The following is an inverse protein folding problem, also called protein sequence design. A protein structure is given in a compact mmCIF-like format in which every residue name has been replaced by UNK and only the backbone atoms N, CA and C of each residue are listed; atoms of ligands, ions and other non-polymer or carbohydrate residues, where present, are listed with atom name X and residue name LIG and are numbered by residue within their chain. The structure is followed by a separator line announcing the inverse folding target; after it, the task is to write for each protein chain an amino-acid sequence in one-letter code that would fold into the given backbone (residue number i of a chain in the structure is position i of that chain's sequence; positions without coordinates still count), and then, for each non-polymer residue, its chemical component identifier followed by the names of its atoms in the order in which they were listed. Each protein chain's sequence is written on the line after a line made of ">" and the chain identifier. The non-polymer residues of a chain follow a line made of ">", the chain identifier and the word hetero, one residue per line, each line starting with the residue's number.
data_IF_355864079399
#
_entry.id   IF_355864079399
#
_cell.length_a   1.000
_cell.length_b   1.000
_cell.length_c   1.000
_cell.angle_alpha   90.00
_cell.angle_beta   90.00
_cell.angle_gamma   90.00
#
_symmetry.space_group_name_H-M   'P 1'
#
loop_
_entity.id
_entity.type
_entity.pdbx_description
1 polymer ?
#
# COMPACT_ATOMS: atom_id res chain seq x y z
N UNK A 1 2.82 -24.80 7.55
CA UNK A 1 2.64 -26.09 6.96
C UNK A 1 3.03 -25.79 5.08
N UNK A 2 3.89 -26.96 5.08
CA UNK A 2 4.44 -26.45 3.30
C UNK A 2 3.30 -26.70 1.83
N UNK A 3 2.74 -25.90 1.41
CA UNK A 3 2.10 -26.59 0.13
C UNK A 3 3.47 -26.35 -0.73
N UNK A 4 4.37 -27.40 -0.42
CA UNK A 4 5.08 -27.94 -1.72
C UNK A 4 4.62 -29.40 -1.85
N UNK A 5 3.65 -29.91 -2.03
CA UNK A 5 3.25 -31.31 -2.40
C UNK A 5 4.01 -31.45 -3.53
N UNK A 6 5.57 -32.74 -3.36
CA UNK A 6 5.37 -33.31 -4.28
C UNK A 6 4.41 -33.99 -5.15
N UNK A 7 4.66 -34.27 -6.32
CA UNK A 7 3.96 -34.32 -7.34
C UNK A 7 4.51 -34.71 -8.80
N UNK A 8 5.17 -35.39 -9.18
CA UNK A 8 5.75 -35.84 -10.88
C UNK A 8 6.04 -34.83 -11.74
N UNK A 9 7.59 -34.78 -11.30
CA UNK A 9 8.08 -34.79 -12.80
C UNK A 9 7.61 -35.58 -14.04
N UNK A 10 7.16 -35.02 -14.75
CA UNK A 10 7.20 -35.64 -16.12
C UNK A 10 7.64 -34.37 -17.26
N UNK A 11 8.47 -34.76 -17.61
CA UNK A 11 9.45 -34.17 -18.91
C UNK A 11 9.55 -32.74 -19.09
N UNK A 12 10.08 -31.51 -18.48
CA UNK A 12 11.18 -30.81 -19.32
C UNK A 12 10.35 -29.57 -20.24
N UNK A 13 9.06 -29.54 -18.91
CA UNK A 13 8.67 -27.58 -19.37
C UNK A 13 9.54 -26.67 -18.41
N UNK A 14 10.67 -26.37 -18.15
CA UNK A 14 10.88 -25.71 -17.39
C UNK A 14 10.13 -24.91 -16.91
N UNK A 15 9.62 -24.19 -16.01
CA UNK A 15 9.05 -23.36 -15.77
C UNK A 15 8.82 -21.61 -15.99
N UNK A 16 8.69 -20.84 -16.80
CA UNK A 16 9.61 -19.95 -16.87
C UNK A 16 9.83 -19.26 -15.58
N UNK A 17 10.75 -18.71 -15.22
CA UNK A 17 10.84 -18.20 -14.09
C UNK A 17 11.48 -16.80 -14.56
N UNK A 18 11.33 -15.55 -13.51
CA UNK A 18 11.03 -14.42 -14.07
C UNK A 18 12.82 -13.76 -13.87
N UNK A 19 13.38 -13.18 -14.76
CA UNK A 19 14.35 -12.76 -14.88
C UNK A 19 14.87 -11.78 -13.97
N UNK A 20 15.51 -11.80 -13.21
CA UNK A 20 16.06 -11.03 -12.12
C UNK A 20 17.11 -9.35 -12.79
N UNK A 21 16.64 -8.75 -12.24
CA UNK A 21 17.28 -7.47 -12.52
C UNK A 21 17.83 -6.72 -11.43
N UNK A 22 18.99 -5.86 -11.26
CA UNK A 22 19.27 -5.11 -9.87
C UNK A 22 18.10 -5.00 -8.92
N UNK A 23 17.11 -4.33 -9.90
CA UNK A 23 16.20 -3.47 -8.46
C UNK A 23 14.77 -4.56 -8.88
N UNK A 24 14.69 -5.46 -9.40
CA UNK A 24 13.31 -6.42 -9.26
C UNK A 24 13.41 -7.65 -10.01
N UNK A 25 12.00 -8.06 -10.96
CA UNK A 25 11.97 -8.99 -11.98
C UNK A 25 11.18 -8.43 -12.82
N UNK A 26 11.94 -8.83 -14.06
CA UNK A 26 10.78 -8.38 -15.23
C UNK A 26 9.60 -8.99 -15.15
N UNK A 27 8.43 -9.17 -15.56
CA UNK A 27 7.04 -9.51 -15.32
C UNK A 27 7.57 -10.50 -16.78
N UNK A 28 6.83 -11.75 -16.78
CA UNK A 28 6.48 -13.18 -18.36
C UNK A 28 5.31 -12.69 -18.95
N UNK A 29 5.79 -12.47 -19.82
CA UNK A 29 4.62 -12.27 -20.88
C UNK A 29 3.09 -13.06 -20.47
N UNK A 30 3.30 -14.62 -20.21
CA UNK A 30 2.56 -15.01 -19.46
C UNK A 30 1.50 -14.62 -18.47
N UNK A 31 2.39 -13.67 -17.61
CA UNK A 31 2.11 -13.33 -16.46
C UNK A 31 0.95 -12.36 -16.57
N UNK A 32 1.39 -11.32 -17.56
CA UNK A 32 0.04 -10.46 -17.96
C UNK A 32 -0.74 -11.07 -18.79
N UNK A 33 -0.69 -11.86 -20.03
CA UNK A 33 -1.33 -12.42 -20.66
C UNK A 33 -1.76 -14.06 -20.41
N UNK A 34 -2.93 -14.78 -19.56
CA UNK A 34 -3.00 -16.02 -19.26
C UNK A 34 -2.73 -16.69 -20.81
N UNK A 35 -2.09 -17.90 -20.64
CA UNK A 35 -1.81 -18.75 -21.68
C UNK A 35 -2.62 -20.13 -21.39
N UNK A 36 -3.09 -20.52 -22.18
CA UNK A 36 -3.66 -21.96 -21.84
C UNK A 36 -2.61 -23.36 -22.05
N UNK A 37 -1.98 -23.55 -20.97
CA UNK A 37 -1.14 -25.05 -20.86
C UNK A 37 -0.67 -25.86 -21.65
N UNK A 38 -2.28 -26.04 -22.72
CA UNK A 38 -2.19 -27.00 -23.13
C UNK A 38 -2.04 -26.93 -25.16
N UNK A 39 -2.82 -25.86 -25.10
CA UNK A 39 -2.52 -24.90 -26.57
C UNK A 39 -1.48 -24.10 -26.87
N UNK A 40 -1.06 -23.66 -25.72
CA UNK A 40 -0.16 -22.33 -25.70
C UNK A 40 -1.20 -21.11 -25.94
N UNK A 41 -2.37 -21.13 -26.40
CA UNK A 41 -2.72 -19.85 -26.71
C UNK A 41 -3.52 -18.79 -25.66
N UNK A 42 -4.37 -17.58 -25.91
CA UNK A 42 -4.74 -16.83 -24.94
C UNK A 42 -5.92 -17.45 -24.44
N UNK A 43 -5.99 -17.84 -23.03
CA UNK A 43 -7.19 -17.73 -22.14
C UNK A 43 -7.95 -17.37 -22.08
N UNK A 44 -8.67 -16.46 -22.72
CA UNK A 44 -9.89 -15.42 -22.93
C UNK A 44 -10.39 -15.28 -21.93
N UNK A 45 -10.88 -16.87 -21.08
CA UNK A 45 -11.97 -16.51 -19.79
C UNK A 45 -11.11 -16.07 -18.93
N UNK A 46 -9.92 -16.57 -18.25
CA UNK A 46 -9.26 -16.64 -17.58
C UNK A 46 -8.22 -14.58 -17.52
N UNK A 47 -8.26 -13.98 -18.65
CA UNK A 47 -8.29 -12.79 -19.32
C UNK A 47 -9.30 -11.94 -18.76
N UNK A 48 -10.66 -12.47 -18.98
CA UNK A 48 -11.45 -11.62 -18.73
C UNK A 48 -12.06 -11.55 -17.36
N UNK A 49 -11.97 -12.68 -16.70
CA UNK A 49 -11.83 -12.73 -14.82
C UNK A 49 -10.48 -12.26 -14.35
N UNK A 50 -9.19 -12.16 -15.08
CA UNK A 50 -8.44 -10.74 -14.09
C UNK A 50 -8.60 -9.59 -14.82
N UNK A 51 -9.10 -9.27 -15.89
CA UNK A 51 -9.35 -7.84 -15.89
C UNK A 51 -10.64 -7.59 -15.09
N UNK A 52 -11.57 -8.20 -15.02
CA UNK A 52 -12.93 -8.22 -14.01
C UNK A 52 -12.13 -7.50 -12.75
N UNK A 53 -11.36 -8.71 -12.25
CA UNK A 53 -10.93 -8.49 -11.09
C UNK A 53 -10.12 -7.26 -10.46
N UNK A 54 -8.88 -6.99 -11.75
CA UNK A 54 -8.21 -6.06 -11.66
C UNK A 54 -8.88 -4.25 -11.64
N UNK A 55 -10.39 -4.54 -12.15
CA UNK A 55 -10.96 -3.01 -11.91
C UNK A 55 -11.82 -2.75 -10.64
N UNK A 56 -12.62 -4.71 -10.56
CA UNK A 56 -13.04 -3.91 -8.75
C UNK A 56 -11.99 -3.49 -7.91
N UNK A 57 -10.80 -4.57 -7.96
CA UNK A 57 -9.74 -3.81 -6.59
C UNK A 57 -9.16 -2.55 -7.00
N UNK A 58 -9.09 -2.34 -8.43
CA UNK A 58 -8.44 -0.47 -8.48
C UNK A 58 -9.88 0.55 -7.82
N UNK A 59 -11.23 -0.12 -8.06
CA UNK A 59 -12.57 1.02 -7.41
C UNK A 59 -12.19 0.87 -6.40
N UNK A 60 -12.38 -0.28 -5.37
CA UNK A 60 -11.82 -0.74 -3.86
C UNK A 60 -10.77 0.05 -3.08
N UNK A 61 -9.28 -0.14 -4.26
CA UNK A 61 -8.25 0.79 -3.46
C UNK A 61 -8.33 2.34 -3.50
N UNK A 62 -9.37 2.61 -4.64
CA UNK A 62 -9.21 4.19 -5.12
C UNK A 62 -10.20 4.71 -3.56
N UNK A 63 -11.28 4.10 -3.40
CA UNK A 63 -12.05 4.38 -2.41
C UNK A 63 -11.29 4.00 -0.87
N UNK A 64 -11.00 2.71 -0.73
CA UNK A 64 -9.58 3.17 0.56
C UNK A 64 -8.72 4.68 0.30
N UNK A 65 -8.43 5.05 -0.50
CA UNK A 65 -7.42 6.12 -0.58
C UNK A 65 -8.20 7.14 -0.47
N UNK A 66 -9.04 7.69 -0.95
CA UNK A 66 -10.22 8.59 -0.42
C UNK A 66 -10.78 8.34 1.04
N UNK A 67 -10.69 7.75 1.80
CA UNK A 67 -11.35 7.61 2.98
C UNK A 67 -9.80 7.59 3.84
N UNK A 68 -8.19 6.71 3.64
CA UNK A 68 -7.52 7.46 3.89
C UNK A 68 -7.19 8.76 3.83
N UNK A 69 -6.74 9.19 3.03
CA UNK A 69 -6.83 10.42 2.69
C UNK A 69 -7.73 11.81 3.42
N UNK A 70 -9.01 11.28 3.62
CA UNK A 70 -9.88 11.99 4.40
C UNK A 70 -9.58 11.83 5.79
N UNK A 71 -8.95 10.82 6.44
CA UNK A 71 -8.58 10.03 7.87
C UNK A 71 -7.47 11.36 7.75
N UNK A 72 -6.89 11.62 7.38
CA UNK A 72 -5.65 12.39 7.18
C UNK A 72 -5.55 13.47 7.48
N UNK A 73 -6.35 14.42 6.59
CA UNK A 73 -6.19 16.10 6.77
C UNK A 73 -7.38 16.58 7.44
N UNK A 74 -9.05 15.54 7.67
CA UNK A 74 -9.90 16.23 8.64
C UNK A 74 -9.60 15.64 10.05
N UNK A 75 -8.60 14.51 10.90
CA UNK A 75 -8.53 14.14 12.15
C UNK A 75 -7.47 15.61 12.97
N UNK A 76 -6.92 16.46 12.14
CA UNK A 76 -5.97 17.12 12.86
C UNK A 76 -6.70 18.23 13.10
N UNK A 77 -8.30 19.22 12.82
CA UNK A 77 -9.11 20.21 12.95
C UNK A 77 -8.12 21.43 13.36
N UNK A 78 -7.30 21.67 12.45
CA UNK A 78 -6.70 22.70 11.88
C UNK A 78 -7.16 22.96 10.52
N UNK A 79 -7.90 24.23 10.31
CA UNK A 79 -8.54 24.42 8.75
C UNK A 79 -7.81 24.41 7.61
N UNK A 80 -6.35 24.89 7.80
CA UNK A 80 -5.53 24.80 7.04
C UNK A 80 -5.06 23.59 6.00
N UNK A 81 -5.13 22.59 7.29
CA UNK A 81 -4.72 20.60 6.99
C UNK A 81 -6.14 21.02 6.22
N UNK A 82 -7.22 20.84 7.04
CA UNK A 82 -8.58 20.40 5.99
C UNK A 82 -8.50 20.60 4.84
N UNK A 83 -8.24 22.53 4.60
CA UNK A 83 -8.31 22.68 2.97
C UNK A 83 -7.02 21.82 2.08
N UNK A 84 -6.20 21.26 2.43
CA UNK A 84 -5.49 20.65 2.08
C UNK A 84 -5.78 19.18 1.55
N UNK A 85 -7.03 19.05 1.89
CA UNK A 85 -7.64 17.50 2.00
C UNK A 85 -7.84 17.21 0.31
N UNK A 86 -8.71 17.86 -0.48
CA UNK A 86 -7.80 17.41 -2.14
C UNK A 86 -6.91 17.49 -2.39
N UNK A 87 -6.07 17.75 -1.71
CA UNK A 87 -4.48 17.62 -2.87
C UNK A 87 -4.40 16.42 -2.44
N UNK A 88 -4.23 15.79 -0.88
CA UNK A 88 -4.31 14.72 -0.21
C UNK A 88 -4.32 13.76 -0.52
N UNK A 89 -5.94 13.63 -1.28
CA UNK A 89 -6.22 12.92 -2.00
C UNK A 89 -5.71 12.32 -3.31
N UNK A 90 -5.64 13.92 -4.27
CA UNK A 90 -4.87 13.56 -5.32
C UNK A 90 -3.53 12.89 -5.30
N UNK A 91 -2.49 13.47 -4.22
CA UNK A 91 -1.70 12.83 -3.68
C UNK A 91 -1.14 11.25 -3.46
N UNK A 92 -2.40 10.65 -2.67
CA UNK A 92 -2.63 9.31 -2.29
C UNK A 92 -3.03 8.35 -3.84
N UNK A 93 -3.79 9.10 -4.54
CA UNK A 93 -4.12 8.36 -5.65
C UNK A 93 -3.43 8.18 -6.76
N UNK A 94 -2.30 9.48 -7.05
CA UNK A 94 -0.99 9.27 -7.94
C UNK A 94 0.06 7.91 -6.94
N UNK A 95 0.32 8.14 -6.08
CA UNK A 95 1.16 7.29 -5.13
C UNK A 95 0.43 6.35 -5.92
N UNK A 96 -0.50 5.12 -5.41
CA UNK A 96 -1.01 4.40 -5.23
C UNK A 96 -1.19 3.56 -6.95
N UNK A 97 -1.30 4.37 -7.90
CA UNK A 97 -0.95 4.27 -9.19
C UNK A 97 0.64 3.63 -9.68
N UNK A 98 1.00 5.05 -9.41
CA UNK A 98 2.53 4.47 -9.56
C UNK A 98 3.02 3.44 -8.72
N UNK A 99 2.51 3.44 -7.45
CA UNK A 99 3.17 2.05 -6.43
C UNK A 99 2.38 0.43 -6.90
N UNK A 100 1.26 0.47 -7.97
CA UNK A 100 0.68 -0.50 -8.25
C UNK A 100 1.42 -0.84 -9.50
N UNK A 101 1.84 0.23 -10.71
CA UNK A 101 2.25 0.00 -11.30
C UNK A 101 3.96 -0.40 -11.59
N UNK A 102 4.47 0.25 -10.48
CA UNK A 102 6.28 -0.58 -10.34
C UNK A 102 5.86 -1.77 -9.61
N UNK A 103 4.69 -2.27 -8.64
CA UNK A 103 4.88 -3.36 -8.70
C UNK A 103 4.31 -4.54 -9.70
N UNK A 104 3.16 -4.14 -10.69
CA UNK A 104 2.91 -4.89 -12.21
C UNK A 104 4.33 -5.28 -12.69
N UNK A 105 5.22 -3.78 -12.71
CA UNK A 105 6.57 -4.13 -13.77
C UNK A 105 7.56 -5.38 -12.89
N UNK A 106 7.62 -5.03 -11.89
CA UNK A 106 9.04 -5.49 -10.84
C UNK A 106 8.95 -6.21 -9.49
N UNK A 107 7.44 -6.58 -9.82
CA UNK A 107 6.79 -7.24 -8.27
C UNK A 107 7.15 -9.05 -8.45
N UNK A 108 7.72 -9.71 -7.21
CA UNK A 108 7.99 -11.14 -7.60
C UNK A 108 6.30 -11.95 -7.86
N UNK A 109 5.25 -11.46 -6.70
CA UNK A 109 4.49 -12.44 -6.53
C UNK A 109 3.43 -12.03 -7.67
N UNK A 110 2.80 -13.59 -7.93
CA UNK A 110 1.59 -12.99 -9.33
C UNK A 110 0.36 -12.23 -8.81
N UNK A 111 -0.23 -12.51 -7.61
CA UNK A 111 -1.01 -12.03 -6.84
C UNK A 111 -1.12 -11.48 -6.04
N UNK A 112 0.27 -10.55 -5.58
CA UNK A 112 0.62 -9.73 -4.82
C UNK A 112 -0.05 -8.12 -5.95
N UNK A 113 -0.03 -6.82 -4.88
CA UNK A 113 0.16 -5.54 -5.81
C UNK A 113 0.67 -4.31 -4.41
N UNK A 114 1.43 -3.60 -4.63
CA UNK A 114 1.57 -2.56 -4.08
C UNK A 114 1.07 -1.41 -3.68
N UNK A 115 -0.18 -1.70 -3.03
CA UNK A 115 -1.20 0.23 -2.45
C UNK A 115 -0.45 0.16 -1.42
N UNK A 116 -0.90 1.51 -0.89
CA UNK A 116 -0.58 2.48 0.14
C UNK A 116 -1.58 1.56 1.39
N UNK A 117 -1.11 1.37 2.44
CA UNK A 117 -1.39 0.89 3.85
C UNK A 117 -2.10 1.79 4.21
N UNK A 118 -3.24 1.77 4.98
CA UNK A 118 -4.24 2.45 5.94
C UNK A 118 -3.40 3.05 7.11
N UNK A 119 -2.62 2.15 7.31
CA UNK A 119 -1.47 1.98 8.39
C UNK A 119 -0.55 3.40 8.40
N UNK A 120 -0.12 3.49 7.14
CA UNK A 120 1.08 4.10 6.65
C UNK A 120 0.32 5.50 6.89
N UNK A 121 -0.75 5.92 6.25
CA UNK A 121 -1.69 7.16 6.21
C UNK A 121 -1.58 7.67 7.72
N UNK A 122 -2.23 6.94 8.58
CA UNK A 122 -2.77 7.20 10.43
C UNK A 122 -1.35 7.84 10.65
N UNK A 123 -0.26 6.85 10.60
CA UNK A 123 1.05 7.60 11.00
C UNK A 123 1.47 8.58 10.62
N UNK A 124 1.45 9.17 9.24
CA UNK A 124 1.74 10.42 8.75
C UNK A 124 1.16 11.54 8.88
N UNK A 125 -0.36 11.24 9.35
CA UNK A 125 -1.20 12.25 9.64
C UNK A 125 -1.07 12.74 10.89
N UNK A 126 -0.45 12.02 12.13
CA UNK A 126 0.09 12.36 13.05
C UNK A 126 1.00 12.89 12.99
N UNK A 127 2.32 12.67 12.50
CA UNK A 127 3.46 13.46 12.08
C UNK A 127 3.07 14.68 11.17
N UNK A 128 2.00 14.59 10.28
CA UNK A 128 1.51 16.14 9.79
C UNK A 128 0.68 16.80 11.20
N UNK A 129 0.00 16.39 11.86
CA UNK A 129 -0.44 16.99 13.16
C UNK A 129 0.75 17.91 13.78
N UNK A 130 0.85 16.76 14.37
CA UNK A 130 2.99 17.11 15.20
C UNK A 130 3.13 18.71 14.14
N UNK A 131 3.55 18.03 13.09
CA UNK A 131 4.34 19.39 12.80
C UNK A 131 3.62 20.81 12.47
N UNK A 132 2.58 20.46 12.40
CA UNK A 132 1.55 21.91 12.26
C UNK A 132 0.95 22.48 13.80
N UNK A 133 1.13 21.59 14.64
CA UNK A 133 1.25 22.33 16.13
C UNK A 133 2.77 22.51 16.16
N UNK A 134 3.49 22.19 15.92
CA UNK A 134 4.53 23.01 16.35
C UNK A 134 5.63 24.23 15.71
N UNK A 135 4.52 24.34 14.27
CA UNK A 135 4.44 25.64 13.51
C UNK A 135 3.27 26.54 13.63
N UNK A 136 2.69 26.58 14.65
CA UNK A 136 1.26 26.87 14.97
C UNK A 136 1.24 28.65 14.58
N UNK A 137 2.84 29.79 15.15
CA UNK A 137 2.96 30.51 15.03
C UNK A 137 3.61 31.38 13.57
N UNK A 138 3.78 30.00 12.67
CA UNK A 138 3.64 30.73 11.12
C UNK A 138 3.40 29.82 10.53
N UNK A 139 1.51 30.24 10.25
CA UNK A 139 0.76 29.02 9.71
C UNK A 139 0.98 28.78 7.88
N UNK A 140 1.67 29.90 7.51
CA UNK A 140 1.77 30.04 5.68
C UNK A 140 2.91 28.74 5.52
N UNK A 141 3.84 28.35 6.82
CA UNK A 141 4.87 27.00 6.63
C UNK A 141 4.48 25.67 6.34
N UNK A 142 3.15 25.39 7.11
CA UNK A 142 2.87 24.56 7.70
C UNK A 142 3.01 23.35 6.53
N UNK A 143 2.14 23.74 5.07
CA UNK A 143 2.13 22.77 4.46
C UNK A 143 3.20 23.10 3.70
N UNK A 144 4.39 23.56 3.63
CA UNK A 144 5.33 23.31 2.73
C UNK A 144 6.20 22.12 3.76
N UNK A 145 6.20 22.09 5.29
CA UNK A 145 6.56 21.28 6.22
C UNK A 145 6.49 20.30 5.77
N UNK A 146 5.03 19.91 6.32
CA UNK A 146 4.25 18.47 6.08
C UNK A 146 4.36 17.55 4.64
N UNK A 147 4.74 18.53 3.66
CA UNK A 147 5.25 17.86 2.40
C UNK A 147 6.52 17.37 2.20
N UNK A 148 7.51 18.23 2.96
CA UNK A 148 9.47 17.95 3.20
C UNK A 148 8.84 16.40 4.22
N UNK A 149 8.33 16.49 5.54
CA UNK A 149 8.46 15.34 6.12
C UNK A 149 7.65 14.05 5.23
N UNK A 150 6.79 14.38 4.39
CA UNK A 150 6.19 12.98 4.04
C UNK A 150 7.25 12.61 2.77
N UNK A 151 7.97 13.65 2.04
CA UNK A 151 8.70 13.17 1.19
C UNK A 151 9.68 12.52 2.08
N UNK A 152 10.33 13.25 2.90
CA UNK A 152 12.14 12.78 2.97
C UNK A 152 11.37 11.54 3.87
N UNK A 153 10.71 11.32 4.67
CA UNK A 153 9.99 9.73 5.31
C UNK A 153 9.68 8.64 4.44
N UNK A 154 9.03 9.47 3.37
CA UNK A 154 9.29 8.07 2.09
C UNK A 154 10.14 7.85 1.50
N UNK A 155 10.61 8.76 1.00
CA UNK A 155 12.45 8.32 0.26
C UNK A 155 13.52 7.68 1.74
N UNK A 156 13.42 7.84 2.96
CA UNK A 156 13.99 7.27 4.01
C UNK A 156 13.38 5.45 3.85
N UNK A 157 11.90 5.55 4.25
CA UNK A 157 11.48 4.25 4.34
C UNK A 157 12.20 3.35 3.02
N UNK A 158 11.80 4.09 1.66
CA UNK A 158 12.20 3.37 0.52
C UNK A 158 13.43 2.89 0.52
N UNK A 159 14.49 3.43 0.64
CA UNK A 159 15.90 3.25 1.49
C UNK A 159 16.03 2.24 2.16
N UNK A 160 15.49 2.31 3.05
CA UNK A 160 15.36 1.20 4.28
C UNK A 160 14.83 -0.48 3.44
N UNK A 161 13.42 -0.06 2.89
CA UNK A 161 13.34 -1.06 2.60
C UNK A 161 13.87 -1.99 1.35
N UNK A 162 14.96 -0.98 0.69
CA UNK A 162 15.08 -1.85 -0.20
C UNK A 162 16.97 -2.53 0.07
N UNK A 163 16.98 -1.91 1.49
CA UNK A 163 18.27 -2.31 2.35
C UNK A 163 18.08 -3.69 2.86
N UNK A 164 16.70 -3.33 3.34
CA UNK A 164 16.27 -4.45 4.06
C UNK A 164 16.00 -6.03 3.89
N UNK A 165 15.86 -5.31 2.10
CA UNK A 165 15.67 -7.04 0.82
C UNK A 165 16.83 -7.03 0.56
N UNK A 166 17.53 -6.42 0.52
CA UNK A 166 19.04 -6.33 0.03
C UNK A 166 19.97 -7.32 0.90
N UNK A 167 19.80 -7.58 2.18
CA UNK A 167 20.18 -8.41 3.12
C UNK A 167 19.36 -9.58 3.90
N UNK A 168 18.63 -9.99 2.99
CA UNK A 168 17.45 -10.97 3.05
C UNK A 168 16.62 -10.97 4.77
N UNK A 169 16.60 -9.91 5.22
CA UNK A 169 15.90 -9.50 6.34
C UNK A 169 14.81 -9.83 6.72
N UNK A 170 13.81 -9.52 5.37
CA UNK A 170 12.50 -9.93 5.03
C UNK A 170 12.25 -11.61 5.47
N UNK A 171 13.07 -12.40 5.75
CA UNK A 171 12.83 -13.69 6.32
C UNK A 171 12.44 -13.89 7.64
N UNK A 172 13.12 -12.66 8.15
CA UNK A 172 13.34 -12.88 10.14
C UNK A 172 11.91 -11.90 10.47
N UNK A 173 11.25 -11.48 8.91
CA UNK A 173 9.82 -10.64 9.62
C UNK A 173 8.65 -12.09 9.56
N UNK A 174 9.28 -13.08 8.98
CA UNK A 174 8.11 -13.92 9.91
C UNK A 174 7.98 -14.57 11.09
N UNK A 175 9.84 -14.71 12.00
CA UNK A 175 9.27 -14.25 13.31
C UNK A 175 8.42 -13.46 14.20
N UNK A 176 8.08 -12.61 13.48
CA UNK A 176 6.84 -11.80 14.77
C UNK A 176 6.09 -12.57 15.64
N UNK A 177 5.81 -13.01 16.30
CA UNK A 177 4.56 -13.57 17.00
C UNK A 177 3.07 -13.10 17.04
N UNK A 178 2.55 -13.84 16.42
CA UNK A 178 0.79 -13.79 15.95
C UNK A 178 0.17 -12.79 16.75
N UNK A 179 0.31 -12.90 18.19
CA UNK A 179 -0.11 -12.07 19.23
C UNK A 179 -0.02 -10.71 18.93
N UNK A 180 1.34 -10.21 18.96
CA UNK A 180 1.78 -8.68 19.08
C UNK A 180 1.48 -8.17 17.42
N UNK A 181 1.09 -8.93 16.23
CA UNK A 181 0.55 -8.69 14.98
C UNK A 181 -1.17 -8.94 15.20
N UNK A 182 -1.84 -9.60 15.79
CA UNK A 182 -3.28 -8.81 16.37
C UNK A 182 -3.44 -8.20 17.15
N UNK A 183 -2.75 -7.84 18.18
CA UNK A 183 -2.74 -6.52 19.56
C UNK A 183 -2.60 -5.68 18.45
N UNK A 184 -1.50 -5.11 17.62
CA UNK A 184 -1.01 -3.99 17.14
C UNK A 184 -2.71 -3.86 15.83
N UNK A 185 -2.72 -4.94 15.20
CA UNK A 185 -3.95 -4.44 14.38
C UNK A 185 -5.24 -4.13 15.05
N UNK A 186 -5.35 -4.79 16.16
CA UNK A 186 -6.80 -4.25 17.08
C UNK A 186 -6.79 -3.34 17.26
N UNK A 187 -5.44 -2.54 18.02
CA UNK A 187 -5.47 -1.08 18.11
C UNK A 187 -5.12 -0.35 17.01
N UNK A 188 -5.52 -0.71 15.94
CA UNK A 188 -5.05 0.26 14.68
C UNK A 188 -7.36 0.30 14.38
N UNK A 189 -7.24 -0.91 14.31
CA UNK A 189 -9.09 -0.99 14.45
C UNK A 189 -9.42 -0.05 15.07
N UNK A 190 -9.14 0.12 16.49
CA UNK A 190 -9.72 0.99 17.17
C UNK A 190 -9.61 2.56 16.63
N UNK A 191 -8.69 2.75 16.21
CA UNK A 191 -7.92 4.06 15.08
C UNK A 191 -8.86 4.61 14.66
N UNK A 192 -9.04 3.66 13.76
CA UNK A 192 -10.11 3.64 12.58
C UNK A 192 -11.41 3.81 12.42
N UNK A 193 -11.91 2.68 13.62
CA UNK A 193 -13.36 2.77 13.71
C UNK A 193 -13.50 4.59 14.65
N UNK A 194 -12.82 4.87 15.81
CA UNK A 194 -13.07 6.25 15.87
C UNK A 194 -12.76 7.49 15.01
N UNK A 195 -12.18 7.60 13.99
CA UNK A 195 -11.86 8.37 13.03
C UNK A 195 -13.22 8.27 12.11
N UNK A 196 -13.59 7.27 11.71
CA UNK A 196 -14.93 6.43 11.18
C UNK A 196 -16.41 7.33 11.51
N UNK A 197 -16.53 6.83 13.22
CA UNK A 197 -17.48 7.80 13.91
C UNK A 197 -17.72 8.93 13.84
N UNK A 198 -16.12 9.67 13.74
CA UNK A 198 -15.95 11.40 13.78
C UNK A 198 -16.38 11.68 12.80
N UNK A 199 -15.79 10.91 11.17
CA UNK A 199 -16.24 11.20 10.14
C UNK A 199 -17.83 11.04 10.07
N UNK A 200 -18.45 10.12 10.63
CA UNK A 200 -19.66 10.10 10.49
C UNK A 200 -20.97 10.98 10.77
N UNK A 201 -20.36 11.18 12.46
CA UNK A 201 -21.08 12.05 13.41
C UNK A 201 -20.94 13.50 13.02
N UNK A 202 -19.81 13.62 12.86
CA UNK A 202 -19.41 15.30 12.43
C UNK A 202 -18.88 15.76 13.95
N UNK A 203 -19.11 15.31 14.94
CA UNK A 203 -18.68 15.74 16.16
C UNK A 203 -17.44 15.57 16.15
N UNK A 204 -16.62 15.94 17.61
CA UNK A 204 -15.53 15.61 17.47
C UNK A 204 -15.42 14.85 18.79
N UNK A 205 -14.83 13.73 19.59
CA UNK A 205 -14.88 12.80 20.06
C UNK A 205 -13.44 12.97 20.74
N UNK A 206 -13.78 13.54 21.68
CA UNK A 206 -12.64 14.26 22.79
C UNK A 206 -12.15 12.96 23.85
N UNK A 207 -13.17 11.87 24.24
CA UNK A 207 -12.99 11.40 25.49
C UNK A 207 -13.56 9.94 24.53
N UNK A 208 -12.34 8.56 24.88
CA UNK A 208 -13.04 7.49 25.08
C UNK A 208 -12.14 6.47 26.02
#
# INVERSE_FOLDING_TARGET
>A
EPLLSSGASRAGTAVPSKRAIWFGFLPLWAECVPLDRATGRIDWAALAVNIGAGVIMGVREALGGIVSASLVFSSSGIDEITAMLSWGICMTLYTMFFGVLWYAAFGRLQYGYATQQDLICILQAQMAANAAQALQDTPGKIPATVIAIICTSTVLSGACSVLVGKLGLGKYMLLFPAPVTNGFLGAIGVVVLRAGLQTASGARWLWF
#
